data_IF_297783050773
#
_entry.id   IF_297783050773
#
_cell.length_a   1.000
_cell.length_b   1.000
_cell.length_c   1.000
_cell.angle_alpha   90.00
_cell.angle_beta   90.00
_cell.angle_gamma   90.00
#
_symmetry.space_group_name_H-M   'P 1'
#
loop_
_entity.id
_entity.type
_entity.pdbx_description
1 polymer ?
#
# COMPACT_ATOMS: atom_id res chain seq x y z
N UNK A 1 32.26 -9.83 12.41
CA UNK A 1 31.47 -10.99 12.22
C UNK A 1 30.22 -10.80 12.87
N UNK A 2 28.87 -10.39 12.82
CA UNK A 2 28.38 -9.95 13.38
C UNK A 2 26.97 -11.65 13.13
N UNK A 3 27.36 -12.59 13.53
CA UNK A 3 25.67 -13.68 13.45
C UNK A 3 24.78 -12.58 13.27
N UNK A 4 23.87 -12.73 12.25
CA UNK A 4 23.05 -12.53 11.90
C UNK A 4 21.56 -13.67 12.34
N UNK A 5 21.60 -13.19 14.09
CA UNK A 5 20.21 -14.02 14.36
C UNK A 5 19.52 -14.51 13.67
N UNK A 6 19.14 -15.72 13.23
CA UNK A 6 17.91 -16.34 12.61
C UNK A 6 16.90 -15.36 13.44
N UNK A 7 15.69 -14.54 12.45
CA UNK A 7 14.42 -13.94 12.67
C UNK A 7 13.87 -15.37 13.10
N UNK A 8 13.08 -14.58 14.22
CA UNK A 8 12.13 -15.28 14.66
C UNK A 8 11.17 -15.63 14.47
N UNK A 9 10.37 -17.13 14.03
CA UNK A 9 9.17 -17.13 13.37
C UNK A 9 7.59 -16.86 14.30
N UNK A 10 7.86 -16.81 15.82
CA UNK A 10 7.23 -16.65 16.67
C UNK A 10 6.81 -15.60 17.26
N UNK A 11 5.94 -14.70 18.00
CA UNK A 11 5.98 -13.53 18.82
C UNK A 11 6.65 -13.89 20.19
N UNK A 12 7.55 -12.92 20.72
CA UNK A 12 7.65 -13.59 22.32
C UNK A 12 6.73 -12.22 22.89
N UNK A 13 6.04 -13.14 23.24
CA UNK A 13 4.36 -12.59 24.52
C UNK A 13 5.28 -12.00 26.21
N UNK A 14 4.62 -10.81 25.83
CA UNK A 14 5.10 -10.26 26.95
C UNK A 14 4.13 -10.61 28.49
N UNK A 15 4.84 -9.96 29.61
CA UNK A 15 4.36 -10.64 31.02
C UNK A 15 2.96 -11.33 31.10
N UNK A 16 2.06 -10.36 30.11
CA UNK A 16 0.79 -11.04 30.37
C UNK A 16 -0.01 -12.01 29.34
N UNK A 17 1.00 -12.48 28.92
CA UNK A 17 1.11 -13.45 27.58
C UNK A 17 0.39 -12.61 26.54
N UNK A 18 0.74 -11.66 26.21
CA UNK A 18 -0.22 -10.56 25.32
C UNK A 18 1.25 -10.12 24.40
N UNK A 19 1.12 -9.66 23.08
CA UNK A 19 1.89 -8.77 22.04
C UNK A 19 0.99 -7.77 21.78
N UNK A 20 1.48 -6.69 21.50
CA UNK A 20 0.56 -5.78 20.06
C UNK A 20 0.36 -6.14 18.93
N UNK A 21 -0.53 -5.65 18.53
CA UNK A 21 -0.45 -6.31 16.94
C UNK A 21 -1.07 -4.83 16.26
N UNK A 22 -0.25 -4.41 15.42
CA UNK A 22 -0.56 -3.35 14.23
C UNK A 22 -1.37 -3.83 13.00
N UNK A 23 -2.48 -3.41 12.47
CA UNK A 23 -2.93 -3.64 11.28
C UNK A 23 -2.97 -2.53 10.49
N UNK A 24 -2.17 -3.18 9.39
CA UNK A 24 -2.06 -2.06 8.55
C UNK A 24 -2.79 -2.46 7.16
N UNK A 25 -3.28 -1.74 6.54
CA UNK A 25 -4.19 -1.60 4.85
C UNK A 25 -2.78 -2.06 4.07
N UNK A 26 -3.05 -3.22 3.58
CA UNK A 26 -1.56 -3.50 2.14
C UNK A 26 -1.87 -2.39 1.11
N UNK A 27 -3.16 -1.80 0.80
CA UNK A 27 -3.28 -0.84 -0.29
C UNK A 27 -2.75 -0.01 -0.49
N UNK A 28 -2.40 1.17 0.97
CA UNK A 28 -1.48 2.25 1.20
C UNK A 28 -0.39 2.14 2.32
N UNK A 29 -0.72 1.33 3.19
CA UNK A 29 0.07 1.44 4.07
C UNK A 29 0.01 2.04 5.32
N UNK A 30 -1.55 2.60 5.07
CA UNK A 30 -2.41 3.16 6.49
C UNK A 30 -2.42 1.87 7.79
N UNK A 31 -2.43 2.82 9.20
CA UNK A 31 -2.39 1.99 9.99
C UNK A 31 -4.02 2.24 10.32
N UNK A 32 -4.52 0.63 10.53
CA UNK A 32 -5.88 0.48 10.58
C UNK A 32 -6.54 0.77 12.73
N UNK A 33 -5.68 -0.21 13.01
CA UNK A 33 -6.02 -0.23 14.32
C UNK A 33 -4.80 -1.02 15.18
N UNK A 34 -4.81 -0.93 16.38
CA UNK A 34 -3.82 -2.10 17.19
C UNK A 34 -5.12 -2.48 18.06
N UNK A 35 -4.56 -3.87 17.56
CA UNK A 35 -5.39 -4.91 18.63
C UNK A 35 -3.94 -5.67 19.69
N UNK A 36 -4.46 -6.47 20.45
CA UNK A 36 -3.93 -7.72 21.46
C UNK A 36 -3.65 -8.96 21.01
N UNK A 37 -2.81 -9.77 20.74
CA UNK A 37 -2.84 -11.32 20.38
C UNK A 37 -1.97 -12.01 21.54
N UNK A 38 -2.77 -13.14 21.96
CA UNK A 38 -2.37 -14.34 22.43
C UNK A 38 -1.51 -15.32 21.76
N UNK A 39 -0.87 -16.65 22.11
CA UNK A 39 -1.27 -17.33 21.59
C UNK A 39 -2.13 -18.10 20.96
N UNK A 40 -2.90 -18.06 21.26
CA UNK A 40 -4.42 -18.78 20.50
C UNK A 40 -4.74 -18.27 19.32
N UNK A 41 -4.96 -16.42 19.68
CA UNK A 41 -5.33 -15.24 18.53
C UNK A 41 -4.15 -15.41 17.69
N UNK A 42 -3.03 -15.40 17.57
CA UNK A 42 -1.88 -15.40 16.50
C UNK A 42 -2.00 -16.51 15.71
N UNK A 43 -1.90 -18.20 16.55
CA UNK A 43 -2.49 -19.66 15.79
C UNK A 43 -3.74 -19.38 15.16
N UNK A 44 -4.55 -18.90 15.63
CA UNK A 44 -6.08 -19.19 14.80
C UNK A 44 -6.20 -17.70 13.45
N UNK A 45 -5.41 -16.46 13.68
CA UNK A 45 -4.87 -15.57 13.00
C UNK A 45 -4.70 -16.47 11.20
N UNK A 46 -3.46 -17.05 11.88
CA UNK A 46 -2.80 -17.88 10.66
C UNK A 46 -3.54 -19.04 10.06
N UNK A 47 -3.98 -19.33 11.18
CA UNK A 47 -4.93 -20.66 10.16
C UNK A 47 -6.15 -20.36 9.34
N UNK A 48 -6.61 -19.25 9.94
CA UNK A 48 -8.14 -18.58 9.34
C UNK A 48 -7.83 -17.66 7.87
N UNK A 49 -6.64 -16.92 7.96
CA UNK A 49 -6.47 -15.80 7.09
C UNK A 49 -7.39 -14.75 7.58
N UNK A 50 -8.10 -14.33 8.53
CA UNK A 50 -8.67 -13.43 9.27
C UNK A 50 -8.46 -13.17 10.73
N UNK A 51 -8.01 -11.85 10.97
CA UNK A 51 -7.95 -11.46 12.35
C UNK A 51 -8.19 -11.22 13.70
N UNK A 52 -7.92 -12.27 13.95
CA UNK A 52 -8.23 -12.52 15.66
C UNK A 52 -7.03 -11.71 16.62
N UNK A 53 -7.95 -11.16 17.89
CA UNK A 53 -7.14 -10.67 18.78
C UNK A 53 -7.95 -11.35 20.10
N UNK A 54 -7.01 -11.13 21.19
CA UNK A 54 -7.31 -11.33 22.98
C UNK A 54 -7.92 -10.22 23.47
N UNK A 55 -9.06 -10.11 23.53
CA UNK A 55 -10.07 -9.07 24.01
C UNK A 55 -9.69 -8.71 25.72
N UNK A 56 -9.04 -8.04 26.24
CA UNK A 56 -8.37 -7.41 27.46
C UNK A 56 -9.24 -7.27 28.67
N UNK A 57 -10.35 -6.60 28.01
CA UNK A 57 -11.46 -6.46 28.86
C UNK A 57 -12.37 -7.91 29.40
N UNK A 58 -12.59 -8.65 28.15
CA UNK A 58 -13.44 -9.84 28.23
C UNK A 58 -12.51 -11.34 28.31
N UNK A 59 -11.73 -10.71 28.27
CA UNK A 59 -10.21 -11.98 28.60
C UNK A 59 -11.03 -12.92 27.56
N UNK A 60 -11.16 -12.75 26.21
CA UNK A 60 -11.16 -13.98 25.34
C UNK A 60 -10.67 -13.43 23.96
N UNK A 61 -10.62 -14.81 23.51
CA UNK A 61 -10.54 -14.53 21.89
C UNK A 61 -11.92 -13.96 21.26
N UNK A 62 -11.61 -12.96 20.46
CA UNK A 62 -12.40 -12.57 19.49
C UNK A 62 -12.01 -11.81 17.72
N UNK A 63 -12.38 -12.33 17.22
CA UNK A 63 -12.60 -12.11 15.94
C UNK A 63 -12.90 -10.84 15.21
N UNK A 64 -12.07 -9.86 14.59
CA UNK A 64 -12.48 -8.76 14.00
C UNK A 64 -13.54 -8.75 13.28
N UNK A 65 -14.78 -8.23 13.56
CA UNK A 65 -15.86 -8.17 12.07
C UNK A 65 -17.04 -9.45 12.66
N UNK A 66 -16.72 -9.66 14.06
CA UNK A 66 -17.63 -11.10 14.27
C UNK A 66 -19.26 -10.58 14.40
N UNK A 67 -19.50 -9.88 14.67
CA UNK A 67 -20.47 -8.49 14.41
C UNK A 67 -20.80 -8.13 13.73
N UNK A 68 -20.07 -7.50 13.47
CA UNK A 68 -20.51 -6.21 12.15
C UNK A 68 -20.45 -6.86 10.56
N UNK A 69 -19.78 -7.89 10.66
CA UNK A 69 -19.07 -8.37 9.21
C UNK A 69 -17.91 -7.41 8.41
N UNK A 70 -17.62 -6.38 9.20
CA UNK A 70 -16.29 -5.78 8.70
C UNK A 70 -14.61 -6.53 8.84
N UNK A 71 -14.85 -7.60 8.33
CA UNK A 71 -13.36 -8.39 9.24
C UNK A 71 -12.47 -7.89 8.41
N UNK A 72 -10.77 -8.41 8.97
CA UNK A 72 -9.94 -8.05 7.85
C UNK A 72 -8.98 -9.24 7.28
N UNK A 73 -8.90 -8.98 6.18
CA UNK A 73 -8.61 -10.52 5.87
C UNK A 73 -7.11 -10.44 5.55
N UNK A 74 -6.28 -11.03 6.32
CA UNK A 74 -4.88 -11.46 6.33
C UNK A 74 -4.02 -11.68 5.16
N UNK A 75 -2.83 -10.52 4.48
CA UNK A 75 -1.97 -10.36 3.27
C UNK A 75 -0.36 -11.23 3.68
N UNK A 76 -0.17 -10.45 5.05
CA UNK A 76 0.77 -10.93 5.52
C UNK A 76 1.03 -10.81 7.02
N UNK A 77 1.80 -11.10 7.30
CA UNK A 77 2.28 -11.35 9.18
C UNK A 77 3.98 -11.07 8.84
N UNK A 78 3.93 -9.72 9.64
CA UNK A 78 5.74 -10.10 10.27
C UNK A 78 6.02 -9.63 11.51
N UNK A 79 6.94 -10.35 11.74
CA UNK A 79 7.07 -10.14 13.43
C UNK A 79 8.28 -8.50 13.09
N UNK A 80 8.17 -7.99 14.45
CA UNK A 80 9.72 -6.76 14.62
C UNK A 80 10.70 -7.21 14.93
N UNK A 81 11.90 -6.51 14.67
CA UNK A 81 13.27 -6.89 15.20
C UNK A 81 13.76 -7.54 16.48
N UNK A 82 12.87 -7.81 17.25
CA UNK A 82 12.40 -8.63 18.55
C UNK A 82 11.48 -9.48 18.68
N UNK A 83 11.06 -9.48 17.76
CA UNK A 83 9.20 -10.17 17.56
C UNK A 83 8.66 -10.14 19.09
N UNK A 84 8.61 -9.31 19.31
CA UNK A 84 7.92 -8.14 20.71
C UNK A 84 6.49 -7.37 20.15
N UNK A 85 6.51 -7.47 18.88
CA UNK A 85 5.12 -6.72 18.47
C UNK A 85 4.55 -7.38 16.88
N UNK A 86 3.66 -7.17 16.43
CA UNK A 86 3.36 -8.07 15.03
C UNK A 86 2.95 -7.27 14.35
N UNK A 87 3.23 -7.03 13.00
CA UNK A 87 2.48 -6.24 11.98
C UNK A 87 1.63 -7.07 11.24
N UNK A 88 0.54 -6.87 10.93
CA UNK A 88 -0.71 -7.41 9.94
C UNK A 88 -0.94 -6.98 9.13
N UNK A 89 -0.79 -6.87 7.87
CA UNK A 89 -1.34 -6.52 6.09
C UNK A 89 -2.21 -7.41 6.30
N UNK A 90 -3.21 -6.35 5.93
CA UNK A 90 -4.34 -6.81 5.70
C UNK A 90 -5.60 -5.91 4.61
N UNK A 91 -6.37 -6.54 3.97
CA UNK A 91 -7.51 -6.26 3.05
C UNK A 91 -8.60 -5.86 3.77
N UNK A 92 -9.09 -4.96 4.45
CA UNK A 92 -10.46 -4.57 5.06
C UNK A 92 -11.41 -4.98 4.38
N UNK A 93 -12.55 -5.66 4.83
CA UNK A 93 -13.82 -5.74 4.27
C UNK A 93 -14.47 -4.43 5.26
N UNK A 94 -15.10 -2.89 4.66
CA UNK A 94 -15.57 -2.03 5.05
C UNK A 94 -14.60 -1.28 6.49
N UNK A 95 -15.24 -1.03 6.77
CA UNK A 95 -14.69 0.08 8.14
C UNK A 95 -14.26 -0.98 9.21
N UNK A 96 -13.04 0.04 9.63
CA UNK A 96 -12.32 -1.27 10.46
C UNK A 96 -12.85 -0.32 12.04
N UNK A 97 -13.20 1.16 11.97
CA UNK A 97 -13.52 1.69 13.25
C UNK A 97 -15.20 1.33 13.38
N UNK A 98 -15.31 1.19 15.09
CA UNK A 98 -16.74 0.82 15.98
C UNK A 98 -17.41 2.17 15.28
N UNK A 99 -16.52 2.75 14.74
CA UNK A 99 -17.50 4.57 14.71
C UNK A 99 -17.46 5.00 13.48
N UNK A 100 -17.46 3.55 12.30
CA UNK A 100 -17.88 3.66 10.67
C UNK A 100 -16.81 4.53 10.22
N UNK A 101 -15.33 4.52 10.39
CA UNK A 101 -14.28 5.63 9.82
C UNK A 101 -13.72 4.15 9.48
N UNK A 102 -12.82 4.65 8.83
CA UNK A 102 -11.85 3.39 8.03
C UNK A 102 -10.49 3.08 8.91
N UNK A 103 -10.17 3.59 9.67
CA UNK A 103 -9.54 3.56 11.06
C UNK A 103 -9.92 3.72 12.06
N UNK A 104 -9.00 3.28 12.89
CA UNK A 104 -9.38 3.79 14.71
C UNK A 104 -8.44 5.32 14.86
N UNK A 105 -7.96 5.27 14.14
CA UNK A 105 -7.47 6.91 14.13
C UNK A 105 -7.65 8.20 13.22
N UNK A 106 -8.64 7.87 12.54
CA UNK A 106 -8.99 8.66 11.86
C UNK A 106 -10.53 9.78 12.94
N UNK A 107 -10.30 10.85 12.22
CA UNK A 107 -11.41 12.39 13.08
C UNK A 107 -12.86 11.52 13.07
N UNK A 108 -13.70 12.13 14.43
CA UNK A 108 -15.12 12.63 14.40
C UNK A 108 -15.30 12.66 13.02
N UNK A 109 -16.29 11.56 12.28
CA UNK A 109 -16.94 12.17 11.52
C UNK A 109 -16.52 11.91 9.88
N UNK A 110 -15.28 11.33 9.92
CA UNK A 110 -14.42 10.48 8.88
C UNK A 110 -15.59 10.37 7.94
N UNK A 111 -15.17 10.20 6.40
CA UNK A 111 -15.95 9.37 5.92
C UNK A 111 -15.63 7.68 5.99
N UNK A 112 -16.80 6.76 5.66
CA UNK A 112 -16.37 5.50 6.33
C UNK A 112 -15.88 4.56 4.98
N UNK A 113 -15.86 5.41 3.95
CA UNK A 113 -15.73 5.36 2.27
C UNK A 113 -14.38 5.90 1.34
N UNK A 114 -13.24 6.29 2.97
CA UNK A 114 -12.03 6.74 2.41
C UNK A 114 -11.34 5.88 1.88
N UNK A 115 -11.89 5.38 0.53
CA UNK A 115 -10.80 4.86 -0.85
C UNK A 115 -9.52 5.03 -0.22
N UNK A 116 -8.38 3.81 -0.25
CA UNK A 116 -7.25 3.99 -0.21
C UNK A 116 -6.65 4.76 -1.77
N UNK A 117 -6.04 6.14 -2.10
CA UNK A 117 -5.57 7.02 -2.82
C UNK A 117 -4.52 5.80 -3.93
N UNK A 118 -4.05 4.53 -3.07
CA UNK A 118 -2.56 4.21 -3.39
C UNK A 118 -1.48 4.28 -3.43
N UNK A 119 -1.24 5.56 -2.72
CA UNK A 119 0.34 5.74 -2.98
C UNK A 119 1.14 4.62 -2.04
N UNK A 120 0.74 4.27 -1.42
CA UNK A 120 1.50 2.91 -0.33
C UNK A 120 2.08 2.04 -1.21
N UNK A 121 1.19 1.80 -2.09
CA UNK A 121 1.33 0.95 -3.51
C UNK A 121 2.77 1.05 -3.99
N UNK A 122 3.34 2.52 -4.28
CA UNK A 122 3.77 3.16 -5.28
C UNK A 122 4.93 2.88 -4.26
N UNK A 123 5.40 2.70 -3.46
CA UNK A 123 6.68 2.14 -2.76
C UNK A 123 7.09 1.35 -3.37
N UNK A 124 5.80 0.09 -2.92
CA UNK A 124 6.65 -1.43 -3.85
C UNK A 124 6.72 -1.17 -5.24
N UNK A 125 6.25 -1.01 -6.05
CA UNK A 125 6.43 -0.23 -7.22
C UNK A 125 7.78 0.03 -7.81
N UNK A 126 8.53 1.36 -6.79
CA UNK A 126 9.41 1.51 -7.34
C UNK A 126 10.75 0.75 -6.60
N UNK A 127 10.10 -0.03 -5.34
CA UNK A 127 11.01 -1.56 -5.63
C UNK A 127 11.73 -2.52 -6.12
N UNK A 128 10.51 -2.82 -6.83
CA UNK A 128 10.28 -3.76 -8.11
C UNK A 128 10.97 -2.90 -9.31
N UNK A 129 11.11 -1.53 -9.66
CA UNK A 129 11.86 -0.73 -10.68
C UNK A 129 13.16 -0.74 -10.24
N UNK A 130 13.32 -0.46 -8.80
CA UNK A 130 14.89 -0.34 -8.64
C UNK A 130 15.80 -1.71 -8.49
N UNK A 131 14.71 -3.02 -8.08
CA UNK A 131 15.47 -3.96 -8.04
C UNK A 131 15.90 -4.17 -10.38
N UNK A 132 14.70 -4.36 -10.93
CA UNK A 132 15.00 -4.46 -12.15
C UNK A 132 16.56 -3.87 -12.83
N UNK A 133 16.58 -2.37 -11.89
CA UNK A 133 18.02 -1.37 -12.73
C UNK A 133 18.64 -2.04 -12.55
N UNK A 134 18.74 -2.94 -10.97
CA UNK A 134 20.12 -3.37 -10.49
C UNK A 134 20.65 -4.60 -11.31
N UNK A 135 19.48 -5.68 -11.36
CA UNK A 135 19.41 -6.94 -11.93
C UNK A 135 19.16 -7.04 -12.72
N UNK A 136 18.80 -6.01 -13.68
CA UNK A 136 18.84 -5.81 -15.84
C UNK A 136 17.96 -7.74 -15.94
N UNK A 137 16.92 -7.92 -15.56
CA UNK A 137 16.44 -9.42 -15.55
C UNK A 137 16.42 -9.77 -17.19
N UNK A 138 16.54 -10.79 -17.80
CA UNK A 138 15.76 -10.82 -19.20
C UNK A 138 14.40 -11.32 -19.23
N UNK A 139 14.37 -10.41 -20.62
CA UNK A 139 12.52 -10.45 -20.99
C UNK A 139 11.81 -9.66 -20.48
N UNK A 140 12.52 -8.59 -19.34
CA UNK A 140 11.80 -7.41 -17.98
C UNK A 140 12.14 -6.14 -19.11
N UNK A 141 10.60 -5.93 -19.39
CA UNK A 141 10.21 -4.49 -19.82
C UNK A 141 11.02 -3.48 -19.50
N UNK A 142 10.87 -3.36 -18.27
CA UNK A 142 11.88 -2.32 -16.98
C UNK A 142 13.06 -1.92 -17.64
N UNK A 143 14.18 -3.52 -17.37
CA UNK A 143 15.02 -4.03 -18.33
C UNK A 143 15.53 -3.05 -19.26
N UNK A 144 14.64 -3.02 -20.65
CA UNK A 144 15.09 -2.97 -21.81
C UNK A 144 15.29 -1.20 -21.81
N UNK A 145 13.83 -0.85 -20.98
CA UNK A 145 14.14 0.75 -21.31
C UNK A 145 15.45 1.28 -20.61
N UNK A 146 16.06 0.76 -19.55
CA UNK A 146 16.58 1.31 -18.68
C UNK A 146 18.35 0.73 -19.68
N UNK A 147 18.32 -0.45 -20.21
CA UNK A 147 19.34 -0.88 -21.23
C UNK A 147 19.57 0.58 -22.36
N UNK A 148 18.38 0.74 -23.07
CA UNK A 148 17.74 1.75 -23.88
C UNK A 148 18.35 3.50 -23.29
N UNK A 149 18.67 3.55 -22.21
CA UNK A 149 19.46 4.65 -21.51
C UNK A 149 18.53 5.66 -21.28
N UNK A 150 18.59 6.81 -20.87
CA UNK A 150 17.79 8.60 -20.73
C UNK A 150 16.98 8.65 -22.01
N UNK A 151 17.41 8.49 -23.36
CA UNK A 151 16.78 8.49 -24.34
C UNK A 151 15.56 7.72 -24.49
N UNK A 152 15.51 6.85 -24.36
CA UNK A 152 14.75 5.04 -24.36
C UNK A 152 13.26 6.06 -23.45
N UNK A 153 13.75 6.16 -22.05
CA UNK A 153 12.84 6.20 -20.83
C UNK A 153 12.29 7.94 -21.10
N UNK A 154 13.14 8.63 -21.75
CA UNK A 154 12.65 10.23 -21.97
C UNK A 154 11.74 10.18 -22.72
N UNK A 155 11.89 9.43 -23.62
CA UNK A 155 11.04 9.31 -25.06
C UNK A 155 9.44 8.99 -24.78
N UNK A 156 9.48 7.85 -23.93
CA UNK A 156 8.08 7.09 -23.28
C UNK A 156 7.30 8.35 -22.29
N UNK A 157 8.38 8.94 -21.33
CA UNK A 157 7.57 9.75 -20.67
C UNK A 157 7.10 10.90 -21.23
N UNK A 158 7.41 11.33 -22.64
CA UNK A 158 6.98 12.01 -23.69
C UNK A 158 5.60 11.89 -23.98
N UNK A 159 5.44 10.81 -24.35
CA UNK A 159 4.82 9.75 -25.11
C UNK A 159 3.36 9.67 -24.50
N UNK A 160 3.51 9.29 -23.32
CA UNK A 160 2.41 8.89 -21.89
C UNK A 160 2.10 10.30 -21.83
N UNK A 161 3.13 11.40 -21.21
CA UNK A 161 2.40 12.24 -21.41
C UNK A 161 1.15 13.56 -21.96
N UNK A 162 1.37 12.68 -23.75
CA UNK A 162 0.68 13.35 -24.80
C UNK A 162 -0.77 12.66 -24.63
N UNK A 163 -0.78 11.21 -24.73
CA UNK A 163 -1.10 10.38 -24.46
C UNK A 163 -2.75 10.70 -22.84
N UNK A 164 -1.80 11.00 -21.78
CA UNK A 164 -2.65 11.74 -20.92
C UNK A 164 -3.63 12.93 -21.37
N UNK A 165 -3.05 13.64 -22.10
CA UNK A 165 -3.29 14.92 -22.35
C UNK A 165 -4.74 14.71 -23.51
N UNK A 166 -4.96 13.26 -24.68
CA UNK A 166 -5.76 13.70 -25.95
C UNK A 166 -6.47 13.05 -24.77
N UNK A 167 -6.97 11.71 -23.71
CA UNK A 167 -7.37 11.35 -23.12
C UNK A 167 -8.51 12.01 -22.07
N UNK A 168 -7.43 12.97 -21.51
CA UNK A 168 -8.39 14.40 -20.28
C UNK A 168 -9.05 15.07 -21.89
N UNK A 169 -8.96 15.34 -23.25
CA UNK A 169 -9.47 15.98 -23.71
C UNK A 169 -10.93 15.26 -24.32
N UNK A 170 -10.89 13.99 -24.72
CA UNK A 170 -11.56 13.28 -24.56
C UNK A 170 -12.97 13.03 -23.59
N UNK A 171 -12.60 13.24 -22.20
CA UNK A 171 -13.39 13.33 -21.32
C UNK A 171 -13.98 14.57 -20.98
N UNK A 172 -13.65 15.31 -21.32
CA UNK A 172 -14.24 17.10 -21.32
C UNK A 172 -14.74 16.74 -22.43
N UNK A 173 -14.39 16.44 -23.78
CA UNK A 173 -15.84 16.19 -24.77
C UNK A 173 -17.03 15.43 -24.57
N UNK A 174 -16.81 14.23 -23.83
CA UNK A 174 -17.71 13.41 -23.01
C UNK A 174 -18.53 14.41 -22.51
N UNK A 175 -18.19 15.21 -21.44
CA UNK A 175 -19.20 15.55 -20.16
C UNK A 175 -19.43 16.94 -21.06
N UNK A 176 -19.25 17.68 -21.97
CA UNK A 176 -19.68 18.76 -22.99
C UNK A 176 -20.58 18.23 -23.48
N UNK A 177 -20.87 17.17 -23.77
CA UNK A 177 -21.58 16.24 -24.67
C UNK A 177 -22.62 15.82 -23.58
N UNK A 178 -22.94 15.61 -22.01
CA UNK A 178 -23.64 15.25 -21.41
C UNK A 178 -23.69 13.52 -21.52
N UNK A 179 -22.79 12.98 -21.98
CA UNK A 179 -22.44 11.40 -22.67
C UNK A 179 -22.30 10.59 -21.12
N UNK A 180 -22.15 9.42 -21.20
CA UNK A 180 -21.54 8.71 -20.25
C UNK A 180 -19.56 8.07 -20.16
N UNK A 181 -19.66 8.89 -19.10
CA UNK A 181 -17.53 9.30 -19.00
C UNK A 181 -16.96 8.11 -18.67
N UNK A 182 -17.84 6.73 -18.22
CA UNK A 182 -16.93 5.54 -17.74
C UNK A 182 -15.58 5.19 -18.62
N UNK A 183 -16.23 5.20 -19.77
CA UNK A 183 -14.77 5.03 -20.50
C UNK A 183 -14.00 5.43 -20.89
N UNK A 184 -13.67 6.74 -20.57
CA UNK A 184 -13.35 8.26 -20.80
C UNK A 184 -12.49 8.44 -19.47
N UNK A 185 -13.18 8.27 -18.67
CA UNK A 185 -12.16 8.18 -17.37
C UNK A 185 -11.36 6.97 -17.10
N UNK A 186 -11.78 5.58 -17.50
CA UNK A 186 -10.73 5.10 -17.82
C UNK A 186 -9.59 4.90 -18.09
N UNK A 187 -9.88 5.91 -19.47
CA UNK A 187 -8.65 5.71 -20.40
C UNK A 187 -7.71 7.23 -20.04
N UNK A 188 -8.01 8.07 -19.52
CA UNK A 188 -7.37 9.01 -18.42
C UNK A 188 -6.61 8.25 -17.27
N UNK A 189 -7.25 7.54 -16.48
CA UNK A 189 -6.44 6.45 -15.48
C UNK A 189 -5.36 5.79 -16.04
N UNK A 190 -5.93 4.99 -17.23
CA UNK A 190 -4.67 4.46 -17.97
C UNK A 190 -3.67 4.86 -18.07
N UNK A 191 -3.58 6.00 -19.29
CA UNK A 191 -2.62 6.85 -19.60
C UNK A 191 -1.74 7.64 -18.70
N UNK A 192 -2.41 7.69 -17.21
CA UNK A 192 -1.64 8.37 -16.48
C UNK A 192 -1.10 7.47 -15.02
N UNK A 193 -1.45 6.18 -15.39
CA UNK A 193 -0.51 4.78 -15.01
C UNK A 193 0.72 4.80 -15.83
N UNK A 194 0.33 4.64 -17.18
CA UNK A 194 1.89 4.85 -17.71
C UNK A 194 2.78 5.74 -17.66
N UNK A 195 2.32 7.33 -17.64
CA UNK A 195 3.35 8.08 -17.54
C UNK A 195 3.77 7.97 -15.99
N UNK A 196 3.09 8.06 -14.86
CA UNK A 196 3.70 7.72 -13.66
C UNK A 196 4.62 6.17 -13.91
N UNK A 197 4.64 5.35 -14.25
CA UNK A 197 5.46 4.01 -14.69
C UNK A 197 6.67 4.65 -15.35
N UNK A 198 6.39 5.40 -16.06
CA UNK A 198 7.55 5.98 -17.19
C UNK A 198 8.61 6.68 -16.68
N UNK A 199 7.75 7.27 -15.46
CA UNK A 199 8.47 8.51 -14.87
C UNK A 199 9.62 7.87 -13.88
N UNK A 200 9.00 7.06 -12.70
CA UNK A 200 9.74 6.28 -12.06
C UNK A 200 10.79 5.38 -12.46
N UNK A 201 10.44 5.03 -14.24
CA UNK A 201 11.73 4.56 -14.91
C UNK A 201 12.93 5.24 -14.99
N UNK A 202 12.65 6.35 -15.81
CA UNK A 202 13.36 7.53 -15.93
C UNK A 202 14.22 7.81 -14.61
N UNK A 203 13.53 7.98 -13.63
CA UNK A 203 14.02 8.61 -12.37
C UNK A 203 15.04 7.53 -11.31
N UNK A 204 14.81 6.17 -11.96
CA UNK A 204 15.98 5.28 -11.68
C UNK A 204 17.14 4.74 -12.47
N UNK A 205 17.19 5.28 -14.07
CA UNK A 205 17.46 5.59 -14.53
C UNK A 205 18.75 6.86 -14.27
N UNK A 206 18.19 7.49 -13.56
CA UNK A 206 18.93 8.68 -13.66
C UNK A 206 19.59 8.65 -11.87
N UNK A 207 18.89 7.59 -11.00
CA UNK A 207 19.67 7.46 -9.81
C UNK A 207 18.74 8.59 -8.96
N UNK A 208 17.67 8.83 -9.15
CA UNK A 208 17.03 9.75 -8.23
C UNK A 208 15.59 9.06 -7.86
N UNK A 209 16.16 9.00 -6.75
CA UNK A 209 14.67 8.95 -5.42
C UNK A 209 13.46 9.40 -5.64
N UNK A 210 11.93 8.64 -5.48
CA UNK A 210 11.09 9.68 -5.78
C UNK A 210 10.87 10.12 -4.31
N UNK A 211 11.62 9.81 -3.57
CA UNK A 211 11.83 10.98 -1.95
C UNK A 211 12.33 12.15 -2.30
N UNK A 212 13.49 11.84 -2.95
CA UNK A 212 13.80 13.59 -3.74
C UNK A 212 12.64 14.15 -4.36
N UNK A 213 12.06 14.07 -5.34
CA UNK A 213 10.76 14.31 -5.85
C UNK A 213 9.85 15.01 -4.89
N UNK A 214 9.39 14.31 -3.98
CA UNK A 214 8.56 14.39 -2.69
C UNK A 214 9.06 15.91 -2.14
N UNK A 215 10.34 15.91 -1.33
CA UNK A 215 10.94 16.58 -0.56
C UNK A 215 10.49 17.98 -1.39
N UNK A 216 11.02 18.15 -2.91
CA UNK A 216 10.57 19.38 -3.81
C UNK A 216 9.10 19.55 -3.35
N UNK A 217 8.44 18.63 -3.59
CA UNK A 217 7.04 19.23 -3.42
C UNK A 217 6.82 19.55 -1.74
N UNK A 218 6.81 18.87 -1.50
CA UNK A 218 7.53 19.87 0.05
C UNK A 218 7.78 21.26 0.44
N UNK A 219 8.36 21.60 -0.24
CA UNK A 219 9.53 22.32 0.19
C UNK A 219 8.97 23.79 -1.10
N UNK A 220 7.68 23.25 -1.65
CA UNK A 220 7.26 23.81 -2.54
C UNK A 220 5.65 24.47 -2.10
N UNK A 221 5.05 23.25 -1.67
CA UNK A 221 3.65 23.44 -0.51
C UNK A 221 3.73 23.70 0.82
N UNK A 222 4.53 25.07 0.94
CA UNK A 222 4.49 25.53 2.62
C UNK A 222 3.06 26.03 2.53
N UNK A 223 2.70 26.14 3.82
CA UNK A 223 1.22 26.63 4.08
C UNK A 223 1.63 27.99 4.37
#
# INVERSE_FOLDING_TARGET
MTSLAARRTEPLWGPNGLAPAIVQDVADGRVLMLGWMDDEAWRVTQKTGKVHFHSRTRDRLWRKGESSGHELVVREITLDCDADAILVAVDPVGPTCHRDTRSCFDPDGAPSESTSQGFGWLEGLWTTIASRASDRPEGSYTASLLDGGVNAAGRKVTEEATEVLIAAKDDAAAEAATSDRTATRDAVAGEAADLVYHALVLLAERGVSPSAVIDVLRGRHRP
#
